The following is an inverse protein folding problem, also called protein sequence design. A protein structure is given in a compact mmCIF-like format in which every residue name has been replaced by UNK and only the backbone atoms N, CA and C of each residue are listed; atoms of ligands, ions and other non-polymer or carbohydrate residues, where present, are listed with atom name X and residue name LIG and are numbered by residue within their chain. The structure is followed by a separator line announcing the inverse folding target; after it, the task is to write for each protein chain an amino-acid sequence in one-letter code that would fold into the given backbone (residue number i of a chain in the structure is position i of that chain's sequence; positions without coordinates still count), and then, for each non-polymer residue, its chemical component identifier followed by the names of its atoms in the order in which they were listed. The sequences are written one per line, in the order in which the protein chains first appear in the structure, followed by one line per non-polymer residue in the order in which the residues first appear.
data_IF_785344907319
#
_entry.id   IF_785344907319
#
_cell.length_a   1.000
_cell.length_b   1.000
_cell.length_c   1.000
_cell.angle_alpha   90.00
_cell.angle_beta   90.00
_cell.angle_gamma   90.00
#
_symmetry.space_group_name_H-M   'P 1'
#
loop_
_entity.id
_entity.type
_entity.pdbx_description
1 polymer ?
#
# COMPACT_ATOMS: atom_id res chain seq x y z
N UNK A 1 -61.08 23.03 14.67
CA UNK A 1 -59.85 22.55 13.73
C UNK A 1 -58.30 23.33 14.92
N UNK A 2 -58.27 23.04 15.48
CA UNK A 2 -56.58 23.95 16.39
C UNK A 2 -55.58 24.25 15.35
N UNK A 3 -54.86 25.24 14.95
CA UNK A 3 -53.16 25.67 14.29
C UNK A 3 -52.30 24.28 14.77
N UNK A 4 -51.66 23.79 14.42
CA UNK A 4 -50.78 23.38 14.78
C UNK A 4 -49.32 23.75 15.46
N UNK A 5 -49.12 23.90 16.19
CA UNK A 5 -47.97 24.71 16.83
C UNK A 5 -46.80 25.33 15.99
N UNK A 6 -46.47 26.00 16.01
CA UNK A 6 -45.05 26.85 14.98
C UNK A 6 -43.85 26.11 15.31
N UNK A 7 -43.49 25.55 16.38
CA UNK A 7 -42.33 25.40 16.66
C UNK A 7 -42.16 23.69 15.25
N UNK A 8 -43.64 22.32 14.95
CA UNK A 8 -42.91 21.46 14.59
C UNK A 8 -42.62 21.77 13.55
N UNK A 9 -42.41 23.35 12.36
CA UNK A 9 -42.29 22.73 11.08
C UNK A 9 -40.42 22.85 11.44
N UNK A 10 -40.21 23.47 12.40
CA UNK A 10 -38.78 23.87 12.59
C UNK A 10 -38.02 22.89 12.83
N UNK A 11 -38.95 21.94 14.07
CA UNK A 11 -37.87 20.67 14.39
C UNK A 11 -37.76 20.03 13.53
N UNK A 12 -38.45 19.89 12.55
CA UNK A 12 -38.89 18.49 10.90
C UNK A 12 -37.56 18.83 10.14
N UNK A 13 -37.53 20.80 10.13
CA UNK A 13 -36.33 20.55 9.07
C UNK A 13 -35.07 20.90 9.50
N UNK A 14 -35.00 20.77 11.42
CA UNK A 14 -33.22 20.53 11.47
C UNK A 14 -33.59 19.50 11.88
N UNK A 15 -34.04 18.78 11.83
CA UNK A 15 -34.09 17.30 11.70
C UNK A 15 -33.76 16.23 10.21
N UNK A 16 -34.41 17.02 9.54
CA UNK A 16 -33.68 16.63 7.89
C UNK A 16 -32.11 17.17 7.66
N UNK A 17 -32.28 18.30 8.31
CA UNK A 17 -30.59 19.07 8.37
C UNK A 17 -29.77 18.09 8.66
N UNK A 18 -30.15 17.59 9.74
CA UNK A 18 -29.08 16.47 10.29
C UNK A 18 -29.06 15.17 9.87
N UNK A 19 -30.19 14.38 9.62
CA UNK A 19 -29.82 13.46 8.59
C UNK A 19 -29.20 13.67 7.04
N UNK A 20 -29.79 14.61 6.41
CA UNK A 20 -28.61 15.15 5.36
C UNK A 20 -27.60 15.02 5.53
N UNK A 21 -26.66 15.69 6.44
CA UNK A 21 -25.93 15.70 7.23
C UNK A 21 -24.76 14.54 7.25
N UNK A 22 -25.60 13.73 7.90
CA UNK A 22 -24.90 12.31 7.90
C UNK A 22 -25.04 11.40 7.24
N UNK A 23 -25.80 11.13 5.87
CA UNK A 23 -26.03 11.01 5.01
C UNK A 23 -25.35 11.13 3.62
N UNK A 24 -24.62 12.32 4.03
CA UNK A 24 -23.51 13.11 3.37
C UNK A 24 -21.77 12.62 3.67
N UNK A 25 -21.83 12.57 5.02
CA UNK A 25 -20.69 12.28 5.69
C UNK A 25 -20.69 10.71 5.43
N UNK A 26 -21.77 9.87 4.97
CA UNK A 26 -21.35 8.47 4.74
C UNK A 26 -21.35 8.09 3.41
N UNK A 27 -21.86 9.36 2.55
CA UNK A 27 -21.49 9.02 1.12
C UNK A 27 -19.86 9.42 0.18
N UNK A 28 -19.37 10.48 1.26
CA UNK A 28 -18.01 10.86 1.36
C UNK A 28 -17.35 9.98 1.45
N UNK A 29 -17.73 8.76 2.71
CA UNK A 29 -16.75 8.05 3.00
C UNK A 29 -16.80 6.87 2.40
N UNK A 30 -18.16 6.25 1.76
CA UNK A 30 -18.20 5.42 1.07
C UNK A 30 -17.66 5.55 -0.71
N UNK A 31 -17.78 6.60 -1.05
CA UNK A 31 -17.05 7.42 -2.23
C UNK A 31 -15.79 7.16 -2.48
N UNK A 32 -15.02 7.76 -1.16
CA UNK A 32 -13.57 7.31 -0.58
C UNK A 32 -12.72 5.97 -0.47
N UNK A 33 -14.23 4.95 -0.47
CA UNK A 33 -13.77 3.81 -0.21
C UNK A 33 -13.52 3.21 -1.57
N UNK A 34 -14.53 3.05 -2.26
CA UNK A 34 -14.63 3.08 -3.83
C UNK A 34 -13.46 3.19 -4.79
N UNK A 35 -13.15 4.61 -4.34
CA UNK A 35 -11.60 5.23 -5.53
C UNK A 35 -10.87 4.59 -4.64
N UNK A 36 -10.43 3.98 -3.60
CA UNK A 36 -9.13 3.21 -2.93
C UNK A 36 -9.25 1.58 -3.48
N UNK A 37 -10.19 1.08 -4.05
CA UNK A 37 -10.42 0.18 -3.99
C UNK A 37 -10.04 0.39 -5.73
N UNK A 38 -10.70 0.57 -6.74
CA UNK A 38 -10.32 0.96 -8.19
C UNK A 38 -8.82 1.64 -8.24
N UNK A 39 -7.87 2.31 -7.45
CA UNK A 39 -6.58 2.12 -7.16
C UNK A 39 -5.60 1.37 -7.03
N UNK A 40 -6.34 0.76 -5.94
CA UNK A 40 -5.55 -0.95 -5.86
C UNK A 40 -5.48 -1.70 -6.34
N UNK A 41 -6.63 -1.73 -7.76
CA UNK A 41 -7.00 -2.95 -9.01
C UNK A 41 -5.96 -1.95 -10.25
N UNK A 42 -5.82 -1.42 -10.46
CA UNK A 42 -4.82 -0.64 -10.61
C UNK A 42 -3.15 -0.82 -10.65
N UNK A 43 -3.13 -0.39 -9.23
CA UNK A 43 -1.66 -1.47 -9.34
C UNK A 43 -1.80 -2.47 -9.38
N UNK A 44 -2.43 -3.42 -8.58
CA UNK A 44 -2.67 -4.77 -8.72
C UNK A 44 -2.47 -5.17 -10.66
N UNK A 45 -2.65 -4.82 -11.07
CA UNK A 45 -2.76 -4.90 -12.57
C UNK A 45 -1.25 -4.50 -13.07
N UNK A 46 -1.08 -3.47 -13.08
CA UNK A 46 0.45 -2.79 -13.21
C UNK A 46 1.36 -4.02 -12.80
N UNK A 47 1.40 -4.17 -11.36
CA UNK A 47 2.34 -5.09 -10.33
C UNK A 47 2.29 -6.44 -11.08
N UNK A 48 1.15 -6.84 -11.28
CA UNK A 48 1.24 -8.44 -11.92
C UNK A 48 1.00 -8.77 -13.07
N UNK A 49 0.69 -7.34 -14.22
CA UNK A 49 1.21 -7.29 -15.02
C UNK A 49 2.14 -8.12 -15.74
N UNK A 50 2.42 -8.56 -17.18
CA UNK A 50 3.55 -9.26 -17.52
C UNK A 50 4.49 -8.77 -17.67
N UNK A 51 4.54 -7.03 -18.02
CA UNK A 51 5.84 -6.41 -18.49
C UNK A 51 6.19 -5.89 -17.12
N UNK A 52 5.57 -6.16 -15.91
CA UNK A 52 6.32 -5.73 -14.43
C UNK A 52 6.99 -7.25 -14.03
N UNK A 53 6.20 -8.12 -14.37
CA UNK A 53 6.29 -9.52 -13.30
C UNK A 53 8.31 -9.52 -14.60
N UNK A 54 8.80 -9.38 -15.89
CA UNK A 54 9.90 -9.12 -16.29
C UNK A 54 10.85 -8.27 -15.48
N UNK A 55 10.15 -7.06 -15.10
CA UNK A 55 10.97 -6.43 -14.60
C UNK A 55 11.59 -6.94 -12.93
N UNK A 56 10.49 -7.35 -12.44
CA UNK A 56 10.49 -8.49 -11.19
C UNK A 56 11.79 -9.14 -11.18
N UNK A 57 11.82 -9.91 -11.91
CA UNK A 57 12.35 -11.64 -12.62
C UNK A 57 14.10 -10.54 -12.90
N UNK A 58 14.65 -9.82 -13.82
CA UNK A 58 15.47 -8.78 -13.97
C UNK A 58 15.78 -8.82 -12.81
N UNK A 59 15.14 -7.68 -12.00
CA UNK A 59 15.86 -7.27 -10.89
C UNK A 59 16.10 -8.44 -9.90
N UNK A 60 15.29 -9.60 -9.30
CA UNK A 60 15.85 -10.82 -8.72
C UNK A 60 17.03 -11.44 -9.24
N UNK A 61 17.35 -11.46 -10.35
CA UNK A 61 18.56 -11.83 -11.00
C UNK A 61 19.66 -10.81 -10.35
N UNK A 62 19.81 -9.95 -10.67
CA UNK A 62 20.28 -8.63 -10.26
C UNK A 62 20.81 -8.72 -9.34
N UNK A 63 19.59 -8.86 -7.81
CA UNK A 63 19.97 -8.11 -6.75
C UNK A 63 20.57 -9.48 -6.43
N UNK A 64 20.30 -10.94 -6.59
CA UNK A 64 21.10 -12.24 -6.42
C UNK A 64 22.96 -11.76 -6.77
N UNK A 65 23.17 -10.80 -7.67
CA UNK A 65 24.43 -10.68 -8.17
C UNK A 65 24.84 -9.27 -7.27
N UNK A 66 24.42 -8.90 -6.64
CA UNK A 66 24.65 -7.69 -5.61
C UNK A 66 24.13 -5.89 -6.23
N UNK A 67 23.21 -6.48 -7.50
CA UNK A 67 22.99 -5.15 -8.40
C UNK A 67 21.57 -5.06 -8.19
N UNK A 68 21.65 -3.76 -7.59
CA UNK A 68 20.43 -2.62 -7.31
C UNK A 68 20.03 -2.60 -8.47
N UNK A 69 20.29 -1.48 -9.24
CA UNK A 69 19.96 -0.69 -10.41
C UNK A 69 18.75 -0.85 -10.71
N UNK A 70 18.62 -2.35 -11.30
CA UNK A 70 17.07 -3.00 -11.92
C UNK A 70 16.13 -2.81 -10.89
N UNK A 71 16.64 -3.36 -9.86
CA UNK A 71 15.51 -2.93 -8.44
C UNK A 71 14.81 -1.82 -8.08
N UNK A 72 15.54 -0.42 -8.78
CA UNK A 72 15.06 0.81 -8.89
C UNK A 72 13.39 1.03 -9.40
N UNK A 73 13.16 0.74 -10.12
CA UNK A 73 12.11 0.98 -10.75
C UNK A 73 10.88 0.34 -9.56
N UNK A 74 11.48 -0.88 -9.18
CA UNK A 74 10.18 -1.70 -8.27
C UNK A 74 10.09 -0.52 -6.88
N UNK A 75 11.38 -0.24 -6.30
CA UNK A 75 11.04 0.89 -5.26
C UNK A 75 10.67 1.79 -5.22
N UNK A 76 10.56 2.56 -7.11
CA UNK A 76 9.83 3.78 -6.76
C UNK A 76 8.12 3.57 -7.17
N UNK A 77 8.13 2.14 -7.43
CA UNK A 77 6.30 1.99 -7.61
C UNK A 77 5.99 1.93 -5.90
N UNK A 78 7.05 1.25 -5.89
CA UNK A 78 6.53 1.12 -4.07
C UNK A 78 6.40 2.56 -2.75
N UNK A 79 7.40 3.03 -3.85
CA UNK A 79 7.19 4.70 -3.19
C UNK A 79 6.18 5.25 -3.43
N UNK A 80 5.77 5.71 -4.47
CA UNK A 80 4.60 6.05 -5.18
C UNK A 80 3.51 5.18 -4.39
N UNK A 81 3.28 4.14 -4.19
CA UNK A 81 2.30 3.48 -2.98
C UNK A 81 2.05 3.67 -1.78
N UNK A 82 3.41 4.13 -1.23
CA UNK A 82 3.71 4.68 -0.05
C UNK A 82 2.92 6.15 0.36
N UNK A 83 3.31 6.90 -0.71
CA UNK A 83 2.66 8.04 -0.82
C UNK A 83 0.99 7.55 -0.68
N UNK A 84 0.42 7.15 -1.90
CA UNK A 84 -0.84 7.12 -1.75
C UNK A 84 -1.71 6.72 -0.36
N UNK A 85 -0.63 5.59 0.44
CA UNK A 85 -1.09 5.34 1.29
C UNK A 85 -1.12 6.34 2.36
N UNK A 86 0.13 6.70 2.47
CA UNK A 86 0.29 7.90 3.34
C UNK A 86 -0.72 9.56 3.58
N UNK A 87 -1.28 9.21 2.08
CA UNK A 87 -2.12 10.48 1.91
C UNK A 87 -3.83 10.06 1.86
N UNK A 88 -3.80 8.63 2.44
CA UNK A 88 -5.26 7.95 2.53
C UNK A 88 -5.73 8.04 1.44
N UNK A 89 -5.28 7.79 0.01
CA UNK A 89 -5.95 7.40 -0.89
C UNK A 89 -6.33 6.10 -1.30
N UNK A 90 -4.84 5.31 -0.36
CA UNK A 90 -5.19 4.04 -0.28
C UNK A 90 -5.09 3.47 1.07
N UNK A 91 -6.26 2.33 0.89
CA UNK A 91 -6.72 1.68 2.26
C UNK A 91 -5.01 0.87 2.71
N UNK A 92 -4.94 0.70 4.53
CA UNK A 92 -3.73 0.02 4.74
C UNK A 92 -3.95 -1.56 4.48
N UNK A 93 -4.98 -1.79 4.92
CA UNK A 93 -5.43 -3.16 4.96
C UNK A 93 -5.45 -3.82 3.75
N UNK A 94 -6.03 -3.40 2.31
CA UNK A 94 -5.90 -3.91 1.32
C UNK A 94 -4.37 -3.81 0.65
N UNK A 95 -3.54 -2.83 0.81
CA UNK A 95 -2.25 -3.22 0.45
C UNK A 95 -0.89 -4.10 1.38
N UNK A 96 -1.47 -4.52 2.77
CA UNK A 96 -1.49 -5.25 3.26
C UNK A 96 -1.46 -6.48 2.78
N UNK A 97 -2.85 -7.00 2.66
CA UNK A 97 -3.38 -8.17 1.91
C UNK A 97 -2.91 -8.16 0.89
N UNK A 98 -2.85 -7.24 -0.28
CA UNK A 98 -2.04 -7.86 -1.83
C UNK A 98 -0.85 -7.25 -2.24
N UNK A 99 -0.14 -6.94 -1.09
CA UNK A 99 1.09 -6.34 -1.69
C UNK A 99 2.42 -7.13 -0.46
N UNK A 100 2.07 -6.99 0.78
CA UNK A 100 3.12 -7.08 2.33
C UNK A 100 3.58 -8.10 1.50
N UNK A 101 4.12 -9.10 0.94
CA UNK A 101 4.69 -10.52 0.66
C UNK A 101 5.83 -9.50 -0.49
N UNK A 102 5.61 -8.91 -1.23
CA UNK A 102 7.08 -8.13 -2.28
C UNK A 102 7.48 -6.94 -1.59
N UNK A 103 6.68 -5.92 -1.10
CA UNK A 103 7.20 -5.23 -0.45
C UNK A 103 8.27 -5.52 0.48
N UNK A 104 7.90 -6.29 1.67
CA UNK A 104 8.58 -6.60 2.39
C UNK A 104 9.87 -7.59 1.74
N UNK A 105 10.00 -8.40 0.75
CA UNK A 105 10.42 -8.96 0.07
C UNK A 105 11.99 -7.52 -0.09
N UNK A 106 11.37 -7.33 -1.22
CA UNK A 106 12.41 -6.42 -1.95
C UNK A 106 12.77 -4.79 -0.85
N UNK A 107 12.45 -4.94 0.14
CA UNK A 107 12.61 -3.77 1.27
C UNK A 107 13.99 -4.45 1.66
N UNK A 108 13.67 -5.60 2.45
CA UNK A 108 15.20 -6.15 2.93
C UNK A 108 15.84 -6.82 2.15
N UNK A 109 16.16 -7.17 0.81
CA UNK A 109 16.87 -7.08 -0.50
C UNK A 109 18.00 -6.20 -0.48
N UNK A 110 17.09 -4.78 -0.54
CA UNK A 110 17.40 -3.91 -0.89
C UNK A 110 18.29 -2.63 0.49
N UNK A 111 17.76 -2.67 1.27
CA UNK A 111 17.96 -2.31 2.79
C UNK A 111 19.03 -1.50 3.20
N UNK A 112 20.38 -2.38 2.65
CA UNK A 112 21.42 -2.06 2.76
C UNK A 112 21.93 -0.84 1.66
N UNK A 113 21.91 -0.70 0.63
CA UNK A 113 21.66 -0.09 -0.28
C UNK A 113 20.87 1.35 -0.18
N UNK A 114 19.86 0.93 -0.09
CA UNK A 114 18.59 2.22 0.40
C UNK A 114 19.16 3.01 1.65
N UNK A 115 19.70 2.16 2.57
CA UNK A 115 20.52 3.22 3.77
C UNK A 115 21.71 3.84 3.32
N UNK A 116 22.30 3.42 2.08
CA UNK A 116 23.77 3.86 2.18
C UNK A 116 23.25 5.15 0.81
N UNK A 117 22.36 4.80 0.30
CA UNK A 117 21.95 6.26 -1.10
C UNK A 117 20.83 7.29 0.41
N UNK A 118 20.64 6.98 1.08
CA UNK A 118 19.76 8.08 1.72
C UNK A 118 20.90 8.82 2.45
N UNK A 119 21.65 8.32 3.03
CA UNK A 119 23.30 9.33 3.38
C UNK A 119 23.25 10.10 2.12
N UNK A 120 23.39 10.37 1.15
CA UNK A 120 23.41 11.53 -0.09
C UNK A 120 22.15 12.05 -0.24
N UNK A 121 20.65 11.34 -0.64
CA UNK A 121 20.12 11.82 -0.61
C UNK A 121 18.89 11.48 0.22
N UNK A 122 18.39 11.88 1.53
CA UNK A 122 17.64 11.49 2.58
C UNK A 122 16.14 11.46 2.31
N UNK A 123 15.50 11.95 1.14
CA UNK A 123 14.51 12.02 0.45
C UNK A 123 13.91 11.31 -0.34
N UNK A 124 15.38 10.06 -0.80
CA UNK A 124 14.92 8.98 -1.76
C UNK A 124 14.15 7.86 -0.86
N UNK A 125 13.20 7.35 -2.12
CA UNK A 125 11.95 6.53 -1.22
C UNK A 125 12.02 6.66 0.57
N UNK A 126 11.23 7.72 0.92
CA UNK A 126 11.39 8.34 2.21
C UNK A 126 9.69 7.94 2.72
N UNK A 127 9.24 7.28 2.19
CA UNK A 127 7.78 7.01 2.31
C UNK A 127 7.56 5.74 2.41
N UNK A 128 8.71 5.03 1.69
CA UNK A 128 8.59 2.84 1.79
C UNK A 128 8.91 2.76 2.74
N UNK A 129 9.49 3.02 4.09
CA UNK A 129 10.19 2.92 5.31
C UNK A 129 9.11 3.10 6.29
N UNK A 130 8.45 4.18 6.30
CA UNK A 130 7.49 4.21 7.35
C UNK A 130 5.74 3.23 6.75
N UNK A 131 5.93 2.76 5.15
CA UNK A 131 5.00 1.93 4.64
C UNK A 131 5.48 0.62 5.44
N UNK A 132 6.80 0.22 5.20
CA UNK A 132 6.71 -1.17 5.50
C UNK A 132 6.09 -1.31 6.52
N UNK A 133 6.69 -0.64 7.78
CA UNK A 133 7.01 -0.99 9.10
C UNK A 133 5.31 -0.99 10.04
N UNK A 134 4.36 -0.07 8.95
CA UNK A 134 3.38 -0.56 9.13
C UNK A 134 2.46 -1.48 9.03
N UNK A 135 2.77 -2.23 8.08
CA UNK A 135 2.55 -3.44 7.22
C UNK A 135 2.76 -4.34 8.29
N UNK A 136 4.51 -4.45 8.63
CA UNK A 136 4.76 -5.16 9.66
C UNK A 136 4.40 -5.65 10.47
N UNK A 137 3.55 -4.03 11.34
CA UNK A 137 3.34 -4.22 12.82
C UNK A 137 2.13 -5.01 13.03
N UNK A 138 1.18 -4.72 11.24
CA UNK A 138 0.00 -5.01 10.76
C UNK A 138 0.14 -6.81 10.61
N UNK A 139 0.88 -7.26 9.68
CA UNK A 139 1.38 -8.88 10.27
C UNK A 139 1.77 -9.55 11.23
N UNK A 140 1.81 -8.64 12.00
CA UNK A 140 2.24 -9.32 13.81
C UNK A 140 1.11 -9.23 14.35
N UNK A 141 -0.01 -8.58 14.36
CA UNK A 141 -0.42 -8.37 14.78
C UNK A 141 -2.08 -9.48 14.10
N UNK A 142 -2.15 -9.82 12.82
CA UNK A 142 -3.03 -10.57 11.95
C UNK A 142 -2.53 -11.86 12.48
N UNK A 143 -1.07 -12.45 12.86
CA UNK A 143 -0.46 -13.39 12.48
C UNK A 143 0.28 -13.62 13.82
N UNK A 144 0.14 -14.86 14.74
CA UNK A 144 1.23 -14.70 15.83
C UNK A 144 2.64 -15.62 14.99
N UNK A 145 3.23 -14.89 13.77
CA UNK A 145 4.30 -15.27 13.44
C UNK A 145 5.29 -14.43 13.67
N UNK A 146 6.25 -15.06 14.12
CA UNK A 146 7.66 -14.53 14.45
C UNK A 146 8.31 -14.04 12.87
N UNK A 147 7.63 -14.22 11.77
CA UNK A 147 8.73 -14.05 10.40
C UNK A 147 8.43 -12.59 9.67
N UNK A 148 8.65 -11.36 10.44
CA UNK A 148 8.54 -9.90 9.65
C UNK A 148 9.29 -9.44 8.92
N UNK A 149 10.95 -9.99 9.33
CA UNK A 149 12.23 -9.61 8.68
C UNK A 149 12.68 -10.77 8.48
N UNK A 150 12.95 -11.11 6.95
CA UNK A 150 13.58 -11.99 6.29
C UNK A 150 15.21 -12.06 6.96
N UNK A 151 15.48 -13.49 6.78
CA UNK A 151 16.95 -13.88 6.84
C UNK A 151 17.32 -13.81 5.79
N UNK A 152 18.84 -13.90 5.45
CA UNK A 152 19.63 -13.68 4.26
C UNK A 152 19.07 -15.00 3.40
N UNK A 153 18.35 -16.39 4.19
CA UNK A 153 17.96 -17.08 3.22
C UNK A 153 16.58 -17.24 2.73
N UNK A 154 15.90 -16.52 3.38
CA UNK A 154 14.19 -16.68 2.34
C UNK A 154 14.65 -15.22 1.96
N UNK A 155 15.49 -14.31 1.46
CA UNK A 155 15.77 -12.82 0.98
C UNK A 155 15.99 -13.87 -0.45
N UNK A 156 16.79 -14.65 -0.31
CA UNK A 156 17.70 -15.56 -1.58
C UNK A 156 16.37 -16.39 -1.98
N UNK A 157 15.22 -17.27 -1.59
CA UNK A 157 14.34 -17.67 -2.05
C UNK A 157 13.20 -16.97 -2.55
N UNK A 158 13.27 -15.81 -1.66
CA UNK A 158 11.88 -14.60 -2.56
C UNK A 158 12.67 -14.78 -3.85
N UNK A 159 14.24 -13.80 -3.84
CA UNK A 159 14.41 -13.58 -5.35
C UNK A 159 14.60 -14.78 -6.36
N UNK A 160 14.92 -16.15 -5.60
CA UNK A 160 14.98 -17.10 -6.72
C UNK A 160 13.30 -17.17 -7.21
N UNK A 161 12.26 -17.14 -6.14
CA UNK A 161 11.15 -17.23 -6.97
C UNK A 161 10.34 -16.01 -8.32
N UNK A 162 11.06 -15.10 -7.64
CA UNK A 162 10.56 -13.90 -8.56
C UNK A 162 11.31 -13.68 -9.79
N UNK A 163 13.26 -14.24 -9.74
CA UNK A 163 13.64 -14.68 -11.47
C UNK A 163 12.75 -15.79 -11.77
N UNK A 164 12.12 -16.83 -11.42
CA UNK A 164 11.57 -17.72 -11.87
C UNK A 164 10.22 -17.46 -12.82
N UNK A 165 9.33 -16.53 -12.15
CA UNK A 165 8.34 -15.90 -12.69
C UNK A 165 8.07 -15.44 -14.21
N UNK A 166 9.39 -14.64 -14.92
CA UNK A 166 9.64 -14.46 -16.06
C UNK A 166 9.52 -16.16 -17.06
N UNK A 167 9.53 -16.70 -16.82
CA UNK A 167 9.88 -18.27 -17.53
C UNK A 167 8.76 -19.29 -16.94
N UNK A 168 7.57 -18.41 -16.96
CA UNK A 168 5.82 -19.38 -16.89
C UNK A 168 5.56 -18.72 -17.49
#
# INVERSE_FOLDING_TARGET
MTPLPNWIPVVVSAAGVVIALCGFIYQIRRARFNQSIDLLFRLENDFFGPAKQIQRSKAATALASGDMFEAEPILDFFETMALLLRRGALDEEMVWHTFFYWVNGYYEACKSDIQLRQQTDPLLWKDLLPMVERLRIRQKNATSSPRIVLDSTQIQEFLREEAAEATR
#
